data_IF_111684704847
#
_entry.id   IF_111684704847
#
_cell.length_a   1.000
_cell.length_b   1.000
_cell.length_c   1.000
_cell.angle_alpha   90.00
_cell.angle_beta   90.00
_cell.angle_gamma   90.00
#
_symmetry.space_group_name_H-M   'P 1'
#
loop_
_entity.id
_entity.type
_entity.pdbx_description
1 polymer ?
#
# COMPACT_ATOMS: atom_id res chain seq x y z
N UNK A 1 25.60 -1.94 -31.09
CA UNK A 1 25.36 -0.65 -31.04
C UNK A 1 24.49 -1.17 -29.79
N UNK A 2 23.42 -2.44 -29.49
CA UNK A 2 22.76 -2.63 -28.09
C UNK A 2 23.45 -2.07 -26.70
N UNK A 3 24.97 -2.55 -27.13
CA UNK A 3 25.62 -2.49 -25.21
C UNK A 3 26.17 -1.32 -24.98
N UNK A 4 25.98 0.07 -26.43
CA UNK A 4 26.23 1.32 -25.92
C UNK A 4 25.45 2.15 -25.42
N UNK A 5 23.80 1.97 -26.29
CA UNK A 5 22.91 2.36 -25.35
C UNK A 5 22.81 2.54 -23.50
N UNK A 6 22.72 1.48 -23.05
CA UNK A 6 22.27 0.50 -21.64
C UNK A 6 23.67 1.14 -20.97
N UNK A 7 24.49 1.23 -21.46
CA UNK A 7 26.26 1.89 -20.48
C UNK A 7 26.03 3.61 -21.05
N UNK A 8 25.09 4.08 -21.63
CA UNK A 8 25.20 5.69 -21.87
C UNK A 8 24.01 6.05 -20.56
N UNK A 9 22.89 5.39 -20.75
CA UNK A 9 21.60 5.84 -19.43
C UNK A 9 22.21 5.34 -18.21
N UNK A 10 23.27 4.51 -17.85
CA UNK A 10 23.96 4.48 -16.54
C UNK A 10 24.86 5.60 -15.97
N UNK A 11 25.65 5.63 -17.27
CA UNK A 11 26.31 7.12 -17.04
C UNK A 11 25.94 8.62 -16.72
N UNK A 12 24.38 8.64 -17.40
CA UNK A 12 23.87 9.92 -17.27
C UNK A 12 22.94 9.63 -16.20
N UNK A 13 22.94 9.06 -15.22
CA UNK A 13 22.44 9.28 -13.95
C UNK A 13 23.28 9.67 -12.96
N UNK A 14 24.68 9.39 -13.09
CA UNK A 14 25.51 9.67 -12.24
C UNK A 14 26.32 11.31 -12.79
N UNK A 15 26.06 11.76 -13.40
CA UNK A 15 26.34 13.41 -14.02
C UNK A 15 25.53 14.61 -13.80
N UNK A 16 25.54 14.88 -12.32
CA UNK A 16 24.91 16.02 -11.79
C UNK A 16 24.43 15.62 -10.57
N UNK A 17 25.37 15.07 -9.21
CA UNK A 17 25.58 15.13 -8.19
C UNK A 17 26.24 16.77 -8.32
N UNK A 18 26.24 17.65 -7.61
CA UNK A 18 26.76 18.97 -7.13
C UNK A 18 26.77 18.64 -5.35
N UNK A 19 28.48 17.85 -5.50
CA UNK A 19 28.97 18.22 -3.90
C UNK A 19 28.78 19.04 -3.60
N UNK A 20 27.55 19.24 -3.08
CA UNK A 20 27.34 20.37 -1.39
C UNK A 20 28.53 19.71 -0.47
N UNK A 21 29.40 20.51 -0.36
CA UNK A 21 29.96 20.32 0.93
C UNK A 21 29.31 20.81 1.77
N UNK A 22 28.59 20.83 2.56
CA UNK A 22 27.93 21.71 3.99
C UNK A 22 28.08 20.95 5.47
N UNK A 23 29.01 21.45 6.01
CA UNK A 23 28.90 21.19 7.78
C UNK A 23 27.86 21.75 8.44
N UNK A 24 27.59 20.95 8.95
CA UNK A 24 26.39 21.29 9.85
C UNK A 24 25.07 20.83 9.31
N UNK A 25 24.11 20.02 9.73
CA UNK A 25 22.99 19.97 9.92
C UNK A 25 22.46 18.89 11.38
N UNK A 26 22.83 18.37 12.52
CA UNK A 26 22.33 18.18 13.10
C UNK A 26 21.95 19.43 14.23
N UNK A 27 21.36 20.63 13.31
CA UNK A 27 20.28 21.45 14.54
C UNK A 27 19.37 20.72 14.72
N UNK A 28 18.95 20.25 15.71
CA UNK A 28 17.60 19.21 16.41
C UNK A 28 16.52 20.65 15.51
N UNK A 29 15.67 20.35 15.10
CA UNK A 29 14.42 21.52 14.00
C UNK A 29 13.94 22.00 15.51
N UNK A 30 14.35 23.29 15.83
CA UNK A 30 14.05 23.80 17.22
C UNK A 30 12.13 24.73 16.39
N UNK A 31 11.57 23.29 16.56
CA UNK A 31 9.95 23.36 16.33
C UNK A 31 8.93 22.42 16.28
N UNK A 32 8.21 23.30 16.51
CA UNK A 32 6.63 21.61 17.32
C UNK A 32 6.31 20.86 16.19
N UNK A 33 6.74 20.86 14.78
CA UNK A 33 7.49 19.69 13.47
C UNK A 33 8.26 19.28 13.49
N UNK A 34 8.37 18.02 13.39
CA UNK A 34 9.59 16.55 13.36
C UNK A 34 8.93 16.16 12.25
N UNK A 35 9.42 16.38 11.10
CA UNK A 35 9.52 15.93 9.51
C UNK A 35 10.77 15.27 9.41
N UNK A 36 10.63 14.15 8.34
CA UNK A 36 11.54 13.28 7.71
C UNK A 36 10.80 12.14 6.97
N UNK A 37 11.56 11.43 6.43
CA UNK A 37 11.41 10.35 5.45
C UNK A 37 12.11 9.58 5.15
N UNK A 38 11.79 8.59 4.25
CA UNK A 38 12.40 7.25 3.36
C UNK A 38 12.24 7.56 1.78
N UNK A 39 13.28 7.45 0.88
CA UNK A 39 12.81 7.34 -0.24
C UNK A 39 13.57 6.22 -0.23
N UNK A 40 13.12 4.94 -1.21
CA UNK A 40 14.38 3.81 -1.85
C UNK A 40 13.75 3.25 -3.01
N UNK A 41 14.83 2.61 -3.45
CA UNK A 41 14.52 1.79 -4.47
C UNK A 41 14.98 0.31 -4.38
N UNK A 42 14.66 -0.51 -4.52
CA UNK A 42 14.39 -2.17 -4.75
C UNK A 42 14.48 -2.64 -5.90
N UNK A 43 15.60 -3.33 -6.18
CA UNK A 43 16.36 -3.92 -7.20
C UNK A 43 16.24 -5.55 -7.37
N UNK A 44 15.97 -6.42 -7.94
CA UNK A 44 16.51 -8.10 -7.79
C UNK A 44 16.07 -8.09 -9.80
N UNK A 45 17.29 -9.25 -10.07
CA UNK A 45 17.29 -9.17 -11.47
C UNK A 45 18.20 -10.77 -10.99
N UNK A 46 17.26 -11.79 -12.04
CA UNK A 46 17.78 -13.28 -12.29
C UNK A 46 17.95 -13.46 -13.83
N UNK A 47 19.44 -13.51 -13.61
CA UNK A 47 19.77 -14.03 -15.24
C UNK A 47 20.39 -15.81 -14.98
N UNK A 48 20.01 -16.09 -16.36
CA UNK A 48 19.78 -17.15 -16.46
C UNK A 48 21.05 -17.63 -18.44
N UNK A 49 21.86 -18.26 -17.73
CA UNK A 49 22.39 -18.41 -19.63
C UNK A 49 22.58 -19.94 -19.51
N UNK A 50 22.53 -20.94 -20.55
CA UNK A 50 23.11 -22.13 -20.45
C UNK A 50 22.85 -23.11 -19.26
N UNK A 51 21.79 -22.23 -18.32
CA UNK A 51 21.47 -23.28 -17.23
C UNK A 51 20.36 -24.45 -17.09
N UNK A 52 20.87 -25.27 -17.10
CA UNK A 52 20.44 -26.62 -16.99
C UNK A 52 19.39 -26.88 -16.10
N UNK A 53 19.01 -26.55 -14.83
CA UNK A 53 17.56 -26.57 -13.75
C UNK A 53 16.76 -25.58 -14.52
N UNK A 54 16.81 -24.64 -15.76
CA UNK A 54 15.62 -24.54 -16.48
C UNK A 54 15.24 -23.05 -15.28
N UNK A 55 14.04 -22.52 -15.86
CA UNK A 55 14.05 -20.98 -14.94
C UNK A 55 13.34 -19.89 -15.79
N UNK A 56 12.85 -18.46 -15.81
CA UNK A 56 13.02 -17.10 -16.67
C UNK A 56 13.93 -16.77 -15.84
N UNK A 57 14.56 -15.58 -16.85
CA UNK A 57 14.95 -14.34 -16.52
C UNK A 57 14.36 -13.37 -16.41
N UNK A 58 14.22 -12.55 -14.84
CA UNK A 58 13.72 -11.94 -14.49
C UNK A 58 14.42 -10.58 -13.61
N UNK A 59 14.12 -9.77 -14.00
CA UNK A 59 13.93 -8.03 -13.43
C UNK A 59 12.75 -7.51 -12.93
N UNK A 60 13.23 -7.00 -11.54
CA UNK A 60 12.14 -6.31 -10.64
C UNK A 60 12.77 -5.25 -10.01
N UNK A 61 12.13 -4.15 -10.24
CA UNK A 61 12.46 -2.78 -9.65
C UNK A 61 10.78 -2.55 -8.99
N UNK A 62 11.62 -1.90 -7.49
CA UNK A 62 10.31 -1.16 -6.78
C UNK A 62 10.71 0.02 -6.15
N UNK A 63 10.30 1.41 -6.27
CA UNK A 63 10.12 2.52 -5.85
C UNK A 63 9.12 2.97 -4.47
N UNK A 64 10.39 3.37 -3.36
CA UNK A 64 9.03 3.31 -2.20
C UNK A 64 9.70 5.00 -1.95
N UNK A 65 8.55 5.86 -1.27
CA UNK A 65 8.51 7.06 -0.72
C UNK A 65 7.61 7.26 0.78
N UNK A 66 8.17 7.37 1.89
CA UNK A 66 7.70 7.36 2.73
C UNK A 66 7.92 8.57 3.59
N UNK A 67 6.48 9.42 4.06
CA UNK A 67 7.11 10.73 4.44
C UNK A 67 6.44 10.94 5.31
N UNK A 68 7.11 11.82 6.59
CA UNK A 68 5.93 12.31 8.07
C UNK A 68 6.43 13.43 8.38
N UNK A 69 5.40 14.41 9.14
CA UNK A 69 5.58 15.55 9.42
C UNK A 69 4.29 15.53 10.47
N UNK A 70 5.09 15.12 11.39
CA UNK A 70 4.25 15.43 12.80
C UNK A 70 4.28 16.54 13.63
N UNK A 71 3.38 17.40 13.96
CA UNK A 71 3.16 18.77 14.97
C UNK A 71 3.01 18.44 16.13
N UNK A 72 3.84 18.80 17.30
CA UNK A 72 3.40 18.60 18.44
C UNK A 72 3.36 19.83 19.56
N UNK A 73 2.35 20.45 20.04
CA UNK A 73 2.71 21.68 20.86
C UNK A 73 1.56 22.07 21.78
N UNK A 74 1.69 22.34 23.14
CA UNK A 74 0.58 22.59 24.09
C UNK A 74 -0.25 21.54 24.13
N UNK A 75 -1.44 21.71 23.57
CA UNK A 75 -2.65 20.68 24.06
C UNK A 75 -2.84 19.67 22.74
N UNK A 76 -2.35 19.85 21.83
CA UNK A 76 -2.70 19.49 20.02
C UNK A 76 -1.32 18.76 19.37
N UNK A 77 -2.33 18.05 18.65
CA UNK A 77 -0.98 16.86 18.19
C UNK A 77 -1.88 16.61 16.62
N UNK A 78 -0.87 16.78 15.68
CA UNK A 78 -0.78 16.30 14.59
C UNK A 78 0.10 15.54 13.19
N UNK A 79 -0.89 14.62 13.63
CA UNK A 79 0.61 13.01 12.89
C UNK A 79 -0.22 13.17 11.26
N UNK A 80 0.72 13.55 10.52
CA UNK A 80 0.66 12.99 8.84
C UNK A 80 1.46 12.58 8.30
N UNK A 81 1.18 11.50 7.26
CA UNK A 81 2.40 10.73 6.84
C UNK A 81 1.75 10.47 5.26
N UNK A 82 2.32 10.24 4.47
CA UNK A 82 2.46 10.10 2.98
C UNK A 82 3.57 8.89 2.69
N UNK A 83 2.88 7.87 2.33
CA UNK A 83 2.98 6.75 1.63
C UNK A 83 2.98 6.22 0.21
N UNK A 84 4.05 6.21 -1.10
CA UNK A 84 4.18 5.96 -2.44
C UNK A 84 4.73 4.57 -1.94
N UNK A 85 4.14 3.62 -3.03
CA UNK A 85 5.43 2.55 -3.43
C UNK A 85 4.48 2.85 -4.97
N UNK A 86 5.56 2.31 -5.69
CA UNK A 86 5.63 1.32 -6.96
C UNK A 86 6.61 0.68 -7.74
N UNK A 87 5.66 -0.43 -7.78
CA UNK A 87 7.06 -1.82 -8.50
C UNK A 87 6.54 -2.32 -9.64
N UNK A 88 7.09 -2.77 -10.78
CA UNK A 88 7.29 -3.31 -11.71
C UNK A 88 8.17 -4.70 -12.00
N UNK A 89 8.13 -6.22 -12.57
CA UNK A 89 8.44 -6.98 -12.50
C UNK A 89 8.40 -7.45 -13.94
N UNK A 90 9.44 -7.66 -14.93
CA UNK A 90 9.62 -8.56 -16.25
C UNK A 90 9.99 -9.54 -16.12
N UNK A 91 9.14 -11.17 -16.42
CA UNK A 91 9.55 -12.15 -16.68
C UNK A 91 9.81 -12.47 -17.88
N UNK A 92 10.96 -12.92 -18.85
CA UNK A 92 11.77 -13.50 -19.76
C UNK A 92 12.03 -12.13 -20.61
N UNK A 93 12.41 -12.17 -21.28
CA UNK A 93 12.74 -11.16 -22.54
C UNK A 93 11.12 -10.58 -23.35
N UNK A 94 11.65 -9.22 -23.70
CA UNK A 94 10.79 -8.48 -24.46
C UNK A 94 10.71 -8.66 -25.61
N UNK A 95 11.98 -9.45 -26.26
CA UNK A 95 11.83 -9.67 -27.63
C UNK A 95 10.80 -11.50 -28.19
N UNK A 96 10.72 -11.82 -27.09
CA UNK A 96 9.92 -13.05 -26.84
C UNK A 96 8.50 -12.60 -26.53
N UNK A 97 8.05 -11.41 -26.26
CA UNK A 97 6.60 -10.94 -25.90
C UNK A 97 6.43 -10.79 -24.40
N UNK A 98 7.53 -10.98 -23.41
CA UNK A 98 7.68 -10.47 -22.37
C UNK A 98 7.06 -9.06 -21.76
N UNK A 99 6.22 -8.67 -20.67
CA UNK A 99 5.43 -7.42 -20.86
C UNK A 99 5.91 -7.37 -18.94
N UNK A 100 5.87 -5.48 -18.63
CA UNK A 100 6.40 -5.44 -17.69
C UNK A 100 4.90 -5.46 -16.66
N UNK A 101 4.84 -6.69 -15.50
CA UNK A 101 4.13 -6.69 -14.83
C UNK A 101 3.84 -5.98 -13.91
N UNK A 102 3.01 -4.77 -13.04
CA UNK A 102 2.50 -4.20 -12.01
C UNK A 102 2.82 -5.12 -11.03
N UNK A 103 3.98 -5.29 -9.72
CA UNK A 103 3.98 -5.74 -8.91
C UNK A 103 3.63 -4.93 -7.52
N UNK A 104 3.78 -3.84 -6.93
CA UNK A 104 3.22 -2.60 -6.33
C UNK A 104 2.51 -1.41 -6.84
N UNK A 105 1.77 -0.91 -6.18
CA UNK A 105 1.39 0.56 -6.76
C UNK A 105 0.32 1.17 -5.62
N UNK A 106 0.83 1.86 -4.67
CA UNK A 106 0.09 2.02 -3.46
C UNK A 106 0.34 3.51 -3.06
N UNK A 107 -0.70 4.54 -2.64
CA UNK A 107 -0.46 5.36 -2.53
C UNK A 107 -1.47 5.65 -1.35
N UNK A 108 -0.63 6.12 -0.26
CA UNK A 108 -1.28 6.31 1.08
C UNK A 108 -1.23 7.44 2.09
N UNK A 109 -2.06 8.30 2.23
CA UNK A 109 -2.26 9.63 3.12
C UNK A 109 -2.74 9.54 4.30
N UNK A 110 -2.21 9.70 5.27
CA UNK A 110 -2.55 9.63 6.56
C UNK A 110 -2.61 10.78 7.30
N UNK A 111 -3.76 11.42 8.04
CA UNK A 111 -4.12 12.88 8.90
C UNK A 111 -4.08 12.48 10.11
N UNK A 112 -4.04 13.12 10.96
CA UNK A 112 -4.83 12.46 12.24
C UNK A 112 -4.65 13.97 13.21
N UNK A 113 -5.64 14.50 13.52
CA UNK A 113 -5.13 15.61 14.29
C UNK A 113 -5.80 15.02 15.80
N UNK A 114 -5.56 15.34 16.98
CA UNK A 114 -5.04 14.82 18.59
C UNK A 114 -5.73 16.45 19.34
N UNK A 115 -5.99 16.32 20.57
CA UNK A 115 -6.22 17.06 21.51
C UNK A 115 -6.44 16.40 22.58
N UNK A 116 -5.10 16.70 24.14
CA UNK A 116 -5.15 16.15 25.05
C UNK A 116 -6.54 16.63 25.44
N UNK A 117 -6.59 15.22 26.24
CA UNK A 117 -7.79 15.01 27.76
C UNK A 117 -6.99 14.53 29.11
N UNK A 118 -7.75 14.81 30.03
CA UNK A 118 -7.24 14.76 31.43
C UNK A 118 -7.29 13.11 31.80
N UNK A 119 -6.86 12.59 31.04
CA UNK A 119 -6.22 11.09 30.94
C UNK A 119 -4.86 10.86 30.81
N UNK A 120 -4.45 10.65 31.54
CA UNK A 120 -3.05 10.32 30.92
C UNK A 120 -2.46 9.60 29.57
N UNK A 121 -1.85 10.31 28.22
CA UNK A 121 -1.73 9.16 27.03
C UNK A 121 -3.01 9.23 26.50
N UNK A 122 -3.92 9.95 26.42
CA UNK A 122 -5.16 9.48 26.12
C UNK A 122 -5.69 11.40 25.31
N UNK A 123 -5.95 10.96 23.81
CA UNK A 123 -6.18 12.32 22.92
C UNK A 123 -8.00 12.20 22.76
N UNK A 124 -8.70 13.09 22.37
CA UNK A 124 -9.73 13.02 21.71
C UNK A 124 -9.26 13.11 20.26
N UNK A 125 -9.20 12.48 18.97
CA UNK A 125 -8.72 12.37 18.01
C UNK A 125 -9.73 12.71 16.73
N UNK A 126 -9.44 13.30 15.58
CA UNK A 126 -10.21 12.88 14.18
C UNK A 126 -8.89 12.56 13.13
N UNK A 127 -9.50 11.30 12.10
CA UNK A 127 -8.37 10.71 11.40
C UNK A 127 -9.27 10.60 10.29
N UNK A 128 -8.13 10.80 9.07
CA UNK A 128 -9.02 11.14 7.87
C UNK A 128 -6.84 9.99 6.89
N UNK A 129 -8.14 9.02 6.14
CA UNK A 129 -6.57 8.25 5.60
C UNK A 129 -7.62 8.26 4.29
N UNK A 130 -6.31 8.48 2.87
CA UNK A 130 -6.86 8.20 2.08
C UNK A 130 -5.86 7.06 1.25
N UNK A 131 -6.29 6.44 0.79
CA UNK A 131 -5.51 5.01 0.29
C UNK A 131 -5.98 5.07 -1.82
N UNK A 132 -5.23 4.89 -2.29
CA UNK A 132 -5.17 4.37 -3.75
C UNK A 132 -4.66 3.94 -4.55
N UNK A 133 -4.17 3.43 -5.77
CA UNK A 133 -3.58 3.50 -6.87
C UNK A 133 -3.64 4.19 -7.89
N UNK A 134 -2.26 4.24 -8.92
CA UNK A 134 -2.44 5.06 -9.89
C UNK A 134 -2.00 4.44 -11.45
N UNK A 135 -2.04 3.38 -11.44
CA UNK A 135 -1.82 2.85 -12.91
C UNK A 135 -2.56 1.39 -12.80
N UNK A 136 -2.86 1.24 -14.20
CA UNK A 136 -3.59 -0.27 -14.54
C UNK A 136 -3.43 -1.93 -13.87
N UNK A 137 -3.72 -2.42 -13.38
CA UNK A 137 -3.54 -3.44 -12.61
C UNK A 137 -4.17 -4.88 -13.23
N UNK A 138 -3.60 -5.96 -14.19
CA UNK A 138 -4.14 -7.13 -14.74
C UNK A 138 -3.39 -8.15 -14.22
N UNK A 139 -4.83 -9.27 -14.46
CA UNK A 139 -4.39 -10.97 -13.92
C UNK A 139 -3.89 -11.50 -14.71
N UNK A 140 -2.45 -11.56 -14.70
CA UNK A 140 -1.45 -12.03 -15.26
C UNK A 140 -1.39 -13.62 -15.40
N UNK A 141 -2.40 -14.09 -14.11
CA UNK A 141 -1.93 -15.46 -14.27
C UNK A 141 -3.01 -16.56 -15.29
N UNK A 142 -3.91 -15.36 -15.86
CA UNK A 142 -4.79 -16.16 -17.12
C UNK A 142 -4.07 -15.65 -18.10
N UNK A 143 -4.77 -16.46 -19.63
CA UNK A 143 -3.95 -16.20 -20.79
C UNK A 143 -4.41 -14.89 -21.54
N UNK A 144 -5.93 -14.08 -20.80
CA UNK A 144 -6.63 -13.36 -21.34
C UNK A 144 -6.62 -11.94 -20.79
N UNK A 145 -5.65 -11.91 -19.44
CA UNK A 145 -5.04 -10.67 -18.87
C UNK A 145 -6.33 -9.75 -17.97
N UNK A 146 -7.47 -10.03 -17.88
CA UNK A 146 -8.65 -8.77 -17.69
C UNK A 146 -8.23 -8.13 -16.77
N UNK A 147 -8.19 -6.97 -16.94
CA UNK A 147 -8.71 -5.54 -16.09
C UNK A 147 -8.62 -6.19 -14.69
N UNK A 148 -8.03 -5.71 -13.63
CA UNK A 148 -8.33 -6.33 -12.05
C UNK A 148 -8.87 -4.56 -11.30
N UNK A 149 -7.65 -3.64 -11.46
CA UNK A 149 -7.85 -2.32 -10.57
C UNK A 149 -7.86 -1.16 -11.85
N UNK A 150 -7.46 -0.13 -11.31
CA UNK A 150 -7.48 0.89 -12.60
C UNK A 150 -7.21 1.96 -11.13
N UNK A 151 -6.48 3.38 -11.92
CA UNK A 151 -6.20 4.35 -10.93
C UNK A 151 -7.54 4.73 -10.29
N UNK A 152 -7.74 4.81 -9.12
CA UNK A 152 -8.65 5.52 -8.55
C UNK A 152 -9.93 4.40 -8.43
N UNK A 153 -9.48 2.65 -8.82
CA UNK A 153 -10.55 1.79 -8.82
C UNK A 153 -9.47 0.63 -8.34
N UNK A 154 -9.15 0.88 -7.09
CA UNK A 154 -10.25 1.31 -5.93
C UNK A 154 -9.56 2.64 -5.29
N UNK A 155 -10.40 3.72 -4.37
CA UNK A 155 -9.83 4.82 -4.18
C UNK A 155 -10.62 4.67 -2.67
N UNK A 156 -9.76 4.59 -1.77
CA UNK A 156 -10.72 4.50 0.15
C UNK A 156 -10.14 5.73 0.71
N UNK A 157 -11.36 6.28 0.81
CA UNK A 157 -11.56 7.49 1.77
C UNK A 157 -12.02 7.18 3.20
N UNK A 158 -11.33 7.51 4.83
CA UNK A 158 -11.79 7.06 5.84
C UNK A 158 -11.62 8.56 6.40
N UNK A 159 -13.17 8.67 7.22
CA UNK A 159 -12.60 9.74 7.98
C UNK A 159 -13.63 9.25 9.13
N UNK A 160 -13.03 9.19 10.48
CA UNK A 160 -13.49 8.72 11.82
C UNK A 160 -12.99 9.90 12.83
N UNK A 161 -13.82 9.81 14.08
CA UNK A 161 -13.62 10.58 15.11
C UNK A 161 -14.03 9.47 16.04
N UNK A 162 -12.96 10.07 16.90
CA UNK A 162 -12.33 8.73 18.12
C UNK A 162 -11.46 9.24 19.23
N UNK A 163 -10.99 8.57 19.78
CA UNK A 163 -9.89 8.43 21.24
C UNK A 163 -8.73 7.86 20.41
N UNK A 164 -7.32 8.38 20.83
CA UNK A 164 -6.21 8.01 20.63
C UNK A 164 -5.09 8.03 21.70
N UNK A 165 -5.23 6.45 22.12
CA UNK A 165 -4.18 6.35 23.13
C UNK A 165 -2.77 5.78 22.37
N UNK A 166 -1.81 6.71 23.25
CA UNK A 166 -0.42 6.96 22.95
C UNK A 166 0.72 6.98 24.26
N UNK A 167 1.20 5.97 24.86
CA UNK A 167 1.54 5.36 25.94
C UNK A 167 3.00 5.49 25.48
N UNK A 168 3.29 5.70 24.34
CA UNK A 168 4.92 5.90 24.06
C UNK A 168 4.95 6.42 22.74
N UNK A 169 6.01 6.83 22.15
CA UNK A 169 6.15 7.06 20.60
C UNK A 169 6.11 6.14 19.56
N UNK A 170 6.14 4.73 20.08
CA UNK A 170 6.07 4.02 19.54
C UNK A 170 4.89 2.88 19.25
N UNK A 171 3.56 3.23 19.94
CA UNK A 171 2.90 2.75 20.14
C UNK A 171 1.69 3.90 20.27
N UNK A 172 0.69 3.56 19.64
CA UNK A 172 -0.74 4.02 19.60
C UNK A 172 -1.66 3.20 18.89
N UNK A 173 -2.57 3.42 19.61
CA UNK A 173 -4.12 2.74 19.56
C UNK A 173 -5.51 3.65 19.63
N UNK A 174 -5.74 4.01 18.06
CA UNK A 174 -6.88 4.90 17.85
C UNK A 174 -8.13 4.28 17.73
N UNK A 175 -8.99 4.33 18.45
CA UNK A 175 -10.89 3.89 18.38
C UNK A 175 -11.60 4.51 18.27
N UNK A 176 -12.48 4.49 16.99
CA UNK A 176 -13.30 5.08 16.74
C UNK A 176 -15.07 4.41 16.36
N UNK A 177 -15.89 4.74 17.58
CA UNK A 177 -17.18 4.23 17.21
C UNK A 177 -17.88 4.85 16.15
N UNK A 178 -17.43 6.02 15.67
CA UNK A 178 -17.95 6.36 14.02
C UNK A 178 -17.32 7.08 12.99
N UNK A 179 -16.72 6.07 12.46
CA UNK A 179 -16.06 6.37 11.01
C UNK A 179 -16.77 6.29 9.59
N UNK A 180 -16.87 6.82 8.45
CA UNK A 180 -16.99 6.83 7.49
C UNK A 180 -16.57 6.53 6.28
N UNK A 181 -16.47 5.39 5.42
CA UNK A 181 -15.37 4.64 4.90
C UNK A 181 -16.23 5.19 3.37
N UNK A 182 -15.59 5.61 2.13
CA UNK A 182 -16.07 5.75 0.99
C UNK A 182 -15.22 4.74 0.29
N UNK A 183 -15.66 3.97 -0.58
CA UNK A 183 -14.94 3.56 -1.90
C UNK A 183 -15.16 3.91 -3.24
N UNK A 184 -14.53 4.40 -3.88
CA UNK A 184 -14.65 5.01 -5.42
C UNK A 184 -14.15 3.69 -6.22
N UNK A 185 -14.49 3.06 -7.09
CA UNK A 185 -14.38 2.65 -8.43
C UNK A 185 -14.40 3.55 -9.89
N UNK A 186 -13.39 4.10 -10.13
CA UNK A 186 -13.62 5.46 -11.24
C UNK A 186 -12.69 4.66 -12.30
N UNK A 187 -13.63 3.08 -12.45
CA UNK A 187 -13.99 1.92 -14.17
C UNK A 187 -14.82 1.63 -14.34
N UNK A 188 -15.85 2.19 -15.04
CA UNK A 188 -17.43 1.57 -15.05
C UNK A 188 -17.34 0.00 -15.39
N UNK A 189 -16.18 -0.61 -16.06
CA UNK A 189 -16.21 -1.93 -16.23
C UNK A 189 -16.24 -2.65 -14.78
N UNK A 190 -15.45 -1.90 -13.92
CA UNK A 190 -14.81 -2.78 -12.67
C UNK A 190 -16.26 -2.68 -11.61
N UNK A 191 -17.05 -1.20 -11.77
CA UNK A 191 -18.42 -1.20 -11.35
C UNK A 191 -18.83 -1.96 -11.59
N UNK A 192 -19.05 -2.11 -12.51
CA UNK A 192 -20.72 -3.26 -13.41
C UNK A 192 -20.02 -4.77 -12.65
N UNK A 193 -18.97 -5.11 -12.75
CA UNK A 193 -18.51 -6.12 -12.38
C UNK A 193 -18.81 -6.50 -10.57
N UNK A 194 -18.79 -5.07 -9.97
CA UNK A 194 -19.05 -5.15 -8.55
C UNK A 194 -17.94 -5.72 -7.58
N UNK A 195 -16.90 -5.03 -8.31
CA UNK A 195 -15.28 -4.86 -7.88
C UNK A 195 -15.39 -4.09 -6.51
N UNK A 196 -14.27 -4.20 -5.70
CA UNK A 196 -14.27 -3.35 -4.70
C UNK A 196 -15.81 -3.61 -3.56
N UNK A 197 -16.56 -4.39 -3.62
CA UNK A 197 -17.68 -4.53 -2.76
C UNK A 197 -19.02 -3.35 -3.31
N UNK A 198 -18.62 -2.83 -4.53
CA UNK A 198 -19.42 -2.20 -4.93
C UNK A 198 -21.14 -2.48 -5.27
N UNK A 199 -22.06 -2.22 -5.97
CA UNK A 199 -23.32 -2.30 -6.30
C UNK A 199 -22.98 -3.34 -7.83
N UNK A 200 -23.43 -4.00 -8.24
CA UNK A 200 -22.65 -4.31 -9.33
C UNK A 200 -23.96 -3.89 -10.40
N UNK A 201 -23.26 -4.09 -11.16
CA UNK A 201 -24.62 -3.80 -13.01
C UNK A 201 -25.85 -4.85 -12.87
N UNK A 202 -27.29 -4.65 -12.92
CA UNK A 202 -28.48 -5.39 -13.45
C UNK A 202 -28.62 -5.72 -14.60
N UNK A 203 -28.44 -6.78 -14.45
CA UNK A 203 -29.03 -7.49 -16.22
C UNK A 203 -30.59 -7.88 -16.54
N UNK A 204 -31.41 -8.25 -17.10
CA UNK A 204 -32.89 -8.77 -17.27
C UNK A 204 -32.15 -10.40 -17.72
N UNK A 205 -33.11 -10.74 -16.57
CA UNK A 205 -32.78 -12.38 -16.69
C UNK A 205 -33.28 -13.58 -17.66
N UNK A 206 -34.07 -12.58 -18.64
CA UNK A 206 -34.55 -13.23 -20.06
C UNK A 206 -33.28 -12.81 -21.21
N UNK A 207 -32.84 -11.53 -21.30
CA UNK A 207 -32.79 -11.06 -22.36
C UNK A 207 -31.11 -10.41 -22.05
N UNK A 208 -30.38 -11.21 -20.79
CA UNK A 208 -29.56 -10.66 -20.75
C UNK A 208 -28.89 -8.98 -20.97
N UNK A 209 -29.63 -8.16 -21.34
CA UNK A 209 -29.23 -6.83 -21.16
C UNK A 209 -29.17 -6.28 -20.04
N UNK A 210 -28.55 -5.13 -19.91
CA UNK A 210 -28.12 -4.37 -19.06
C UNK A 210 -29.24 -3.15 -18.80
N UNK A 211 -29.70 -3.46 -17.00
CA UNK A 211 -30.86 -2.74 -17.23
C UNK A 211 -30.66 -1.36 -16.27
N UNK A 212 -29.50 -1.44 -15.11
CA UNK A 212 -29.10 -0.33 -14.65
C UNK A 212 -27.05 -0.65 -14.64
N UNK A 213 -26.60 0.49 -14.26
CA UNK A 213 -25.25 0.25 -14.63
C UNK A 213 -24.78 0.25 -13.11
N UNK A 214 -23.70 -0.85 -12.78
CA UNK A 214 -23.16 -0.68 -11.22
C UNK A 214 -22.47 0.70 -10.81
N UNK A 215 -23.00 0.87 -9.79
CA UNK A 215 -22.79 2.16 -8.71
C UNK A 215 -20.45 2.32 -8.30
N UNK A 216 -20.56 3.54 -9.06
CA UNK A 216 -19.18 3.80 -8.86
C UNK A 216 -18.42 4.30 -7.41
N UNK A 217 -19.58 4.27 -6.56
CA UNK A 217 -19.38 4.77 -4.94
C UNK A 217 -19.83 4.13 -3.51
N UNK A 218 -19.29 3.59 -2.95
CA UNK A 218 -19.67 2.74 -1.65
C UNK A 218 -19.52 3.80 -0.77
N UNK A 219 -20.63 3.82 0.13
CA UNK A 219 -20.61 4.74 1.59
C UNK A 219 -20.97 3.58 2.66
N UNK A 220 -20.12 3.53 3.36
CA UNK A 220 -20.06 2.81 4.67
C UNK A 220 -19.61 3.37 5.90
N UNK A 221 -20.56 3.17 7.15
CA UNK A 221 -20.28 3.85 8.21
C UNK A 221 -20.28 2.56 8.84
N UNK A 222 -18.98 3.11 10.13
CA UNK A 222 -18.63 2.14 10.76
C UNK A 222 -17.63 2.48 12.00
N UNK A 223 -17.19 1.16 12.98
CA UNK A 223 -16.37 1.08 13.86
C UNK A 223 -15.23 1.11 13.29
N UNK A 224 -14.36 1.72 13.85
CA UNK A 224 -12.61 1.51 13.60
C UNK A 224 -11.61 1.43 14.78
N UNK A 225 -10.83 0.53 14.28
CA UNK A 225 -10.09 0.38 15.35
C UNK A 225 -8.29 0.80 14.56
N UNK A 226 -7.32 1.15 14.82
CA UNK A 226 -5.88 1.08 13.99
C UNK A 226 -5.38 0.83 15.40
N UNK A 227 -4.33 0.07 15.26
CA UNK A 227 -3.24 -0.50 16.06
C UNK A 227 -1.65 0.01 15.17
N UNK A 228 -0.71 0.94 15.98
CA UNK A 228 0.29 1.11 15.37
C UNK A 228 1.61 0.75 16.27
N UNK A 229 2.62 0.27 15.75
CA UNK A 229 3.84 -0.28 16.96
C UNK A 229 5.12 -0.14 15.68
N UNK A 230 5.85 0.54 16.72
CA UNK A 230 7.13 0.67 16.14
C UNK A 230 8.49 0.75 17.19
N UNK A 231 9.67 -0.37 16.76
CA UNK A 231 10.33 -1.14 17.78
C UNK A 231 11.36 -1.17 17.16
N UNK A 232 12.96 -0.55 17.74
CA UNK A 232 14.00 -1.17 17.38
C UNK A 232 14.03 -2.39 18.25
N UNK A 233 14.14 -3.27 17.02
CA UNK A 233 14.49 -4.93 17.50
C UNK A 233 15.72 -5.04 17.76
N UNK A 234 16.91 -4.73 17.59
CA UNK A 234 17.92 -4.39 17.34
C UNK A 234 19.23 -3.30 16.74
N UNK A 235 20.17 -3.10 16.77
CA UNK A 235 21.05 -2.27 16.52
C UNK A 235 20.75 -2.43 14.78
N UNK A 236 20.67 -1.02 13.86
CA UNK A 236 20.22 -1.39 12.10
C UNK A 236 18.57 -2.35 11.63
N UNK A 237 18.01 -2.67 13.04
CA UNK A 237 16.80 -3.34 12.86
C UNK A 237 15.42 -2.96 13.46
N UNK A 238 14.87 -2.15 12.51
CA UNK A 238 13.25 -1.53 13.15
C UNK A 238 12.44 -2.52 12.56
N UNK A 239 11.31 -2.79 13.62
CA UNK A 239 9.80 -3.02 13.35
C UNK A 239 8.86 -2.11 12.91
N UNK A 240 8.38 -1.90 12.13
CA UNK A 240 6.85 -1.35 11.80
C UNK A 240 5.87 -2.01 11.73
N UNK A 241 4.58 -2.11 12.24
CA UNK A 241 3.56 -2.63 11.97
C UNK A 241 2.18 -1.70 12.52
N UNK A 242 1.25 -2.24 11.04
CA UNK A 242 -0.21 -1.29 11.38
C UNK A 242 -0.99 -2.75 11.05
N UNK A 243 -2.07 -2.28 12.35
CA UNK A 243 -3.44 -3.07 11.50
C UNK A 243 -4.73 -2.11 11.94
N UNK A 244 -5.01 -2.47 11.06
CA UNK A 244 -6.56 -1.65 10.57
C UNK A 244 -7.50 -2.40 10.80
N UNK A 245 -8.58 -2.09 11.56
CA UNK A 245 -9.92 -3.07 11.65
C UNK A 245 -11.03 -2.31 11.50
N UNK A 246 -11.85 -2.60 10.54
CA UNK A 246 -12.88 -2.32 10.53
C UNK A 246 -14.36 -2.70 10.16
N UNK A 247 -15.13 -2.06 11.09
CA UNK A 247 -16.94 -2.88 11.28
C UNK A 247 -17.89 -2.26 10.46
N UNK A 248 -18.87 -2.43 9.53
CA UNK A 248 -19.90 -2.10 9.06
C UNK A 248 -21.18 -2.04 9.82
N UNK A 249 -21.26 -1.16 10.42
CA UNK A 249 -22.60 -1.26 11.06
C UNK A 249 -23.98 -1.25 10.24
N UNK A 250 -23.64 -1.27 8.69
CA UNK A 250 -24.89 -1.03 7.88
C UNK A 250 -25.35 -2.60 7.33
N UNK A 251 -24.12 -3.30 7.12
CA UNK A 251 -23.95 -4.66 6.96
C UNK A 251 -23.27 -5.36 7.67
N UNK A 252 -23.56 -6.49 8.05
CA UNK A 252 -23.70 -7.75 8.74
C UNK A 252 -21.89 -6.86 9.99
N UNK A 253 -22.17 -6.51 11.00
CA UNK A 253 -21.49 -5.92 11.77
C UNK A 253 -20.49 -6.41 12.64
N UNK A 254 -20.95 -8.13 12.93
CA UNK A 254 -19.83 -9.11 12.86
C UNK A 254 -18.76 -8.98 12.18
N UNK A 255 -18.65 -9.09 10.85
CA UNK A 255 -17.73 -9.02 9.88
C UNK A 255 -16.99 -7.93 10.26
N UNK A 256 -15.59 -7.59 10.27
CA UNK A 256 -14.44 -7.49 10.37
C UNK A 256 -13.64 -7.56 9.00
N UNK A 257 -13.34 -6.28 8.45
CA UNK A 257 -12.40 -6.03 7.74
C UNK A 257 -11.06 -5.66 8.41
N UNK A 258 -9.97 -6.70 7.46
CA UNK A 258 -8.79 -6.57 8.73
C UNK A 258 -7.69 -6.03 7.57
N UNK A 259 -7.05 -4.91 7.71
CA UNK A 259 -5.41 -4.53 6.69
C UNK A 259 -4.55 -4.25 7.49
N UNK A 260 -3.55 -5.48 7.33
CA UNK A 260 -2.06 -5.91 8.39
C UNK A 260 -0.90 -5.33 7.87
N UNK A 261 -0.33 -4.60 7.72
CA UNK A 261 0.80 -3.91 7.10
C UNK A 261 2.29 -4.62 8.59
N UNK A 262 3.43 -5.08 7.92
CA UNK A 262 4.36 -5.15 8.70
C UNK A 262 5.97 -5.20 8.04
N UNK A 263 6.67 -3.74 8.55
CA UNK A 263 7.79 -3.68 7.75
C UNK A 263 8.77 -3.95 8.60
N UNK A 264 10.03 -4.74 8.43
CA UNK A 264 11.10 -5.25 9.27
C UNK A 264 12.45 -4.14 8.27
N UNK A 265 12.59 -3.22 8.52
CA UNK A 265 14.05 -2.64 8.19
C UNK A 265 15.15 -3.20 8.33
N UNK A 266 16.05 -3.63 7.59
CA UNK A 266 16.78 -3.83 8.00
C UNK A 266 18.17 -2.86 7.20
N UNK A 267 19.24 -1.82 8.10
CA UNK A 267 19.77 -1.44 7.77
C UNK A 267 21.30 -1.81 7.69
N UNK A 268 21.74 -1.59 6.48
CA UNK A 268 23.19 -2.77 5.97
C UNK A 268 24.65 -1.49 5.67
N UNK A 269 24.65 -0.62 5.35
CA UNK A 269 25.34 0.58 5.70
C UNK A 269 24.59 2.31 5.39
N UNK A 270 25.34 3.26 4.99
CA UNK A 270 24.50 4.26 5.01
C UNK A 270 23.42 4.45 3.90
N UNK A 271 23.87 3.47 2.69
CA UNK A 271 22.88 3.95 1.34
C UNK A 271 22.26 2.40 1.27
N UNK A 272 22.48 1.28 1.32
CA UNK A 272 22.26 0.01 0.65
C UNK A 272 21.26 -0.80 2.55
N UNK A 273 20.40 -1.08 1.87
CA UNK A 273 18.99 -2.03 2.97
C UNK A 273 18.83 -2.94 2.59
N UNK A 274 17.86 -3.67 3.69
CA UNK A 274 17.41 -4.93 3.22
C UNK A 274 15.74 -4.84 3.85
N UNK A 275 15.03 -5.13 3.35
CA UNK A 275 13.83 -5.02 3.86
C UNK A 275 12.54 -6.23 4.10
N UNK A 276 12.19 -6.49 4.60
CA UNK A 276 10.46 -8.07 4.78
C UNK A 276 9.55 -6.84 5.30
N UNK A 277 8.74 -6.84 4.36
CA UNK A 277 7.24 -6.63 4.39
C UNK A 277 6.54 -7.25 3.89
N UNK A 278 5.27 -7.43 4.65
CA UNK A 278 4.44 -8.42 4.70
C UNK A 278 2.68 -7.18 4.67
N UNK A 279 1.89 -7.82 3.75
CA UNK A 279 0.58 -7.04 3.71
C UNK A 279 -0.42 -7.96 3.87
N UNK A 280 -1.23 -8.43 4.73
CA UNK A 280 -2.59 -9.37 4.96
C UNK A 280 -3.94 -8.20 4.84
N UNK A 281 -4.56 -8.98 3.67
CA UNK A 281 -5.86 -8.12 3.52
C UNK A 281 -7.49 -9.11 4.12
N UNK A 282 -8.00 -8.90 4.81
CA UNK A 282 -9.50 -9.37 4.57
C UNK A 282 -10.41 -8.28 4.59
N UNK A 283 -11.29 -8.71 3.80
CA UNK A 283 -12.58 -8.10 3.45
C UNK A 283 -14.23 -8.64 3.16
N UNK A 284 -14.73 -8.94 3.85
CA UNK A 284 -15.62 -9.86 4.38
C UNK A 284 -16.52 -10.05 2.49
N UNK A 285 -16.60 -8.45 2.01
CA UNK A 285 -17.82 -8.17 0.93
C UNK A 285 -17.24 -8.30 -0.05
N UNK A 286 -15.26 -8.75 -0.06
CA UNK A 286 -15.21 -8.57 -1.56
C UNK A 286 -14.82 -10.25 -1.82
N UNK A 287 -15.72 -10.70 -2.76
CA UNK A 287 -15.48 -11.55 -3.33
C UNK A 287 -14.34 -12.44 -4.36
N UNK A 288 -13.90 -13.20 -4.06
CA UNK A 288 -12.67 -13.32 -4.73
C UNK A 288 -12.97 -15.47 -5.16
N UNK A 289 -12.89 -14.88 -6.60
CA UNK A 289 -12.98 -16.32 -7.90
C UNK A 289 -11.73 -17.37 -7.12
N UNK A 290 -12.25 -18.87 -7.07
CA UNK A 290 -11.12 -19.70 -6.91
C UNK A 290 -11.22 -20.67 -7.84
N UNK A 291 -9.83 -20.56 -8.56
CA UNK A 291 -9.98 -22.03 -9.48
C UNK A 291 -8.69 -22.78 -8.50
N UNK A 292 -9.42 -24.08 -8.07
CA UNK A 292 -8.60 -25.06 -6.93
C UNK A 292 -7.24 -25.82 -7.80
N UNK A 293 -7.62 -25.94 -9.35
CA UNK A 293 -7.22 -26.91 -9.77
C UNK A 293 -6.15 -26.57 -11.05
N UNK A 294 -6.61 -24.97 -11.19
CA UNK A 294 -5.77 -24.38 -12.13
C UNK A 294 -6.58 -24.26 -13.80
N UNK A 295 -7.34 -24.85 -13.49
CA UNK A 295 -8.37 -25.27 -14.94
C UNK A 295 -9.04 -24.48 -15.75
N UNK A 296 -8.89 -23.11 -15.50
CA UNK A 296 -9.53 -22.05 -16.12
C UNK A 296 -11.05 -21.84 -15.22
N UNK A 297 -11.35 -22.43 -14.37
CA UNK A 297 -12.91 -22.79 -13.92
C UNK A 297 -13.20 -22.57 -12.89
N UNK A 298 -13.90 -21.37 -12.09
CA UNK A 298 -13.74 -20.77 -10.86
C UNK A 298 -14.93 -22.07 -10.28
N UNK A 299 -14.02 -22.95 -9.22
CA UNK A 299 -14.69 -23.80 -8.45
C UNK A 299 -15.64 -23.17 -7.12
N UNK A 300 -15.24 -21.70 -7.37
CA UNK A 300 -16.40 -20.92 -5.83
C UNK A 300 -15.80 -19.73 -6.26
N UNK A 301 -16.87 -18.80 -5.08
CA UNK A 301 -16.16 -17.59 -5.21
C UNK A 301 -16.85 -16.83 -3.94
N UNK A 302 -16.08 -16.37 -3.04
CA UNK A 302 -16.60 -16.10 -1.80
C UNK A 302 -14.80 -14.71 -0.76
N UNK A 303 -15.15 -14.17 0.71
CA UNK A 303 -14.63 -13.83 0.81
C UNK A 303 -13.18 -14.64 1.06
N UNK A 304 -11.76 -13.94 1.21
CA UNK A 304 -10.36 -14.84 1.46
C UNK A 304 -9.60 -13.84 1.74
N UNK A 305 -8.62 -14.74 2.84
CA UNK A 305 -7.42 -13.64 3.60
C UNK A 305 -6.53 -13.50 1.39
N UNK A 306 -5.75 -12.82 1.65
CA UNK A 306 -5.02 -12.15 0.69
C UNK A 306 -3.79 -11.83 1.24
N UNK A 307 -3.02 -12.21 0.94
CA UNK A 307 -1.74 -12.00 1.79
C UNK A 307 -0.47 -11.59 0.74
N UNK A 308 -0.09 -10.86 0.79
CA UNK A 308 1.61 -10.30 0.31
C UNK A 308 2.89 -10.76 1.11
N UNK A 309 4.08 -10.71 0.16
CA UNK A 309 5.37 -10.67 1.39
C UNK A 309 6.31 -10.44 -0.06
N UNK A 310 6.95 -9.41 0.74
CA UNK A 310 8.16 -8.49 -0.56
C UNK A 310 9.54 -8.99 0.46
N UNK A 311 10.60 -9.45 0.19
CA UNK A 311 11.95 -9.18 0.75
C UNK A 311 12.08 -8.67 -0.60
N UNK A 312 13.25 -7.44 -0.16
CA UNK A 312 13.86 -6.59 -0.71
C UNK A 312 15.43 -6.12 -0.38
N UNK A 313 16.33 -6.32 -1.16
CA UNK A 313 17.59 -5.28 -0.85
C UNK A 313 17.52 -4.24 -2.22
N UNK A 314 18.25 -3.28 -1.35
CA UNK A 314 17.84 -1.80 -2.25
C UNK A 314 18.55 -0.64 -1.90
N UNK A 315 18.97 0.40 -2.25
CA UNK A 315 18.96 1.93 -1.87
C UNK A 315 18.42 2.11 -1.01
N UNK A 316 18.67 3.00 -0.20
CA UNK A 316 17.44 4.04 0.63
C UNK A 316 18.12 5.16 1.59
N UNK A 317 17.57 6.34 1.40
CA UNK A 317 17.94 7.86 1.81
C UNK A 317 16.86 7.66 3.35
N UNK A 318 17.46 7.94 4.63
CA UNK A 318 16.26 8.51 5.13
C UNK A 318 17.00 10.09 5.60
N UNK A 319 16.03 10.67 5.76
CA UNK A 319 16.48 12.33 5.60
C UNK A 319 15.09 12.54 6.93
#
# INVERSE_FOLDING_TARGET
MKHVLLTACLLSLMATTYAQDEAATEAAVEGPWKKGGIAGLNFSQTYLSNWQGGGNNAINGTAILSLYANYAKDKWTWDNTFDAAYGQTLIGKLDDGAQFQKTDDKIEINSKVGHTTPLLNVYWAGLATFRTQWDAGYDYGTPTRPLISDPFAPGYFLLGTGIDYKPSEGFSVYLSPLTAKVTIVDNQRLANAGAFGVAAAEYDPVTVAMTAEGENVRYEIGGYLKVAYQKDLMENVKLTTKADFFANYLQNAGNIDVNWETLIAMKINKFLTASLSTHLIYDDDINIAVDRNDDGINDGNGPRIQFKEVLSLGLSYQF
#
